data_IF_656049447383
#
_entry.id   IF_656049447383
#
_cell.length_a   1.000
_cell.length_b   1.000
_cell.length_c   1.000
_cell.angle_alpha   90.00
_cell.angle_beta   90.00
_cell.angle_gamma   90.00
#
_symmetry.space_group_name_H-M   'P 1'
#
loop_
_entity.id
_entity.type
_entity.pdbx_description
1 polymer ?
#
# COMPACT_ATOMS: atom_id res chain seq x y z
N UNK A 1 -16.18 22.33 6.01
CA UNK A 1 -17.13 22.57 6.42
C UNK A 1 -17.17 22.81 7.75
N UNK A 2 -18.27 23.79 7.98
CA UNK A 2 -18.18 24.25 9.90
C UNK A 2 -19.15 23.36 10.55
N UNK A 3 -18.30 22.86 11.90
CA UNK A 3 -18.65 21.96 12.76
C UNK A 3 -19.91 22.27 13.07
N UNK A 4 -20.82 23.22 12.80
CA UNK A 4 -22.50 23.39 12.76
C UNK A 4 -23.15 23.16 11.84
N UNK A 5 -22.64 22.46 10.65
CA UNK A 5 -23.76 22.07 9.60
C UNK A 5 -23.53 20.49 9.72
N UNK A 6 -22.76 19.87 9.99
CA UNK A 6 -22.77 18.39 10.28
C UNK A 6 -23.76 17.84 11.61
N UNK A 7 -24.07 18.67 12.56
CA UNK A 7 -24.27 18.51 13.67
C UNK A 7 -25.55 17.93 13.48
N UNK A 8 -26.48 18.01 13.03
CA UNK A 8 -27.58 17.39 13.12
C UNK A 8 -27.56 15.84 11.77
N UNK A 9 -26.48 15.57 11.08
CA UNK A 9 -26.70 14.68 9.94
C UNK A 9 -27.09 13.21 10.23
N UNK A 10 -26.60 12.46 11.45
CA UNK A 10 -27.15 11.65 12.17
C UNK A 10 -28.12 11.60 12.73
N UNK A 11 -29.41 12.72 12.92
CA UNK A 11 -30.42 12.06 12.97
C UNK A 11 -30.98 12.69 11.87
N UNK A 12 -30.79 13.42 10.71
CA UNK A 12 -31.68 13.19 9.44
C UNK A 12 -31.73 12.18 8.62
N UNK A 13 -30.19 11.51 8.74
CA UNK A 13 -29.96 10.05 8.23
C UNK A 13 -30.78 9.05 9.05
N UNK A 14 -30.94 9.04 10.20
CA UNK A 14 -32.12 8.15 10.40
C UNK A 14 -33.29 8.53 10.23
N UNK A 15 -33.62 9.66 10.12
CA UNK A 15 -35.11 9.92 9.84
C UNK A 15 -34.89 9.39 8.01
N UNK A 16 -34.15 9.98 7.43
CA UNK A 16 -34.07 9.25 6.03
C UNK A 16 -34.50 7.86 5.78
N UNK A 17 -33.71 7.01 6.22
CA UNK A 17 -33.49 5.55 6.41
C UNK A 17 -35.04 4.95 7.10
N UNK A 18 -35.77 5.67 7.70
CA UNK A 18 -37.17 4.83 8.37
C UNK A 18 -38.15 5.44 7.41
N UNK A 19 -37.96 6.20 6.37
CA UNK A 19 -38.65 6.74 4.95
C UNK A 19 -38.53 5.54 4.00
N UNK A 20 -39.89 4.45 3.80
CA UNK A 20 -39.94 3.12 2.34
C UNK A 20 -39.75 4.09 1.51
N UNK A 21 -40.45 5.08 1.19
CA UNK A 21 -40.77 5.88 0.17
C UNK A 21 -39.72 7.03 -0.17
N UNK A 22 -38.22 6.79 0.69
CA UNK A 22 -37.06 7.55 0.40
C UNK A 22 -37.61 8.69 0.88
N UNK A 23 -36.80 10.39 -0.01
CA UNK A 23 -36.76 11.50 0.17
C UNK A 23 -38.09 12.36 -0.19
N UNK A 24 -39.12 11.64 -0.59
CA UNK A 24 -40.35 12.18 -1.32
C UNK A 24 -41.05 12.07 -0.04
N UNK A 25 -41.54 11.29 0.43
CA UNK A 25 -41.83 10.68 2.04
C UNK A 25 -41.62 11.52 2.77
N UNK A 26 -39.55 11.85 2.94
CA UNK A 26 -39.21 12.44 4.14
C UNK A 26 -39.52 14.11 4.05
N UNK A 27 -39.64 14.59 2.87
CA UNK A 27 -40.52 16.04 2.60
C UNK A 27 -41.63 16.18 3.01
N UNK A 28 -42.59 15.02 2.75
CA UNK A 28 -43.83 15.08 3.40
C UNK A 28 -44.13 15.35 4.82
N UNK A 29 -43.47 14.29 5.54
CA UNK A 29 -43.83 14.01 6.92
C UNK A 29 -42.56 15.72 7.08
N UNK A 30 -41.72 16.47 7.14
CA UNK A 30 -41.24 17.25 7.28
C UNK A 30 -41.97 18.75 7.15
N UNK A 31 -42.69 18.46 5.93
CA UNK A 31 -43.90 19.65 5.53
C UNK A 31 -44.91 19.65 6.72
N UNK A 32 -45.37 18.39 6.52
CA UNK A 32 -46.31 18.24 7.70
C UNK A 32 -46.17 18.36 9.02
N UNK A 33 -44.70 18.50 9.64
CA UNK A 33 -44.46 18.97 10.73
C UNK A 33 -44.58 20.32 10.87
N UNK A 34 -43.63 20.62 10.49
CA UNK A 34 -43.86 22.26 9.93
C UNK A 34 -45.78 22.89 10.13
N UNK A 35 -46.63 22.43 9.26
CA UNK A 35 -47.97 22.32 9.56
C UNK A 35 -48.82 22.32 10.52
N UNK A 36 -48.31 21.45 11.42
CA UNK A 36 -48.89 21.48 12.65
C UNK A 36 -48.17 21.87 14.32
N UNK A 37 -46.71 21.65 13.93
CA UNK A 37 -45.88 21.98 15.17
C UNK A 37 -45.25 23.46 14.87
N UNK A 38 -45.17 24.40 13.92
CA UNK A 38 -44.68 25.35 13.96
C UNK A 38 -45.73 26.58 13.07
N UNK A 39 -45.83 28.03 12.94
CA UNK A 39 -46.08 28.92 12.95
C UNK A 39 -45.95 29.13 11.17
N UNK A 40 -45.45 28.14 10.01
CA UNK A 40 -44.34 28.58 9.12
C UNK A 40 -45.39 29.08 8.38
N UNK A 41 -46.85 27.85 7.96
CA UNK A 41 -47.48 28.79 7.11
C UNK A 41 -48.64 29.43 7.42
N UNK A 42 -48.90 30.40 8.70
CA UNK A 42 -49.49 31.09 8.95
C UNK A 42 -48.81 32.59 9.71
N UNK A 43 -47.90 32.62 10.24
CA UNK A 43 -46.91 33.52 10.49
C UNK A 43 -46.30 34.58 9.57
N UNK A 44 -46.14 34.52 8.26
CA UNK A 44 -45.04 35.08 7.36
C UNK A 44 -45.94 35.80 6.51
N UNK A 45 -47.34 35.66 6.38
CA UNK A 45 -48.09 36.19 5.46
C UNK A 45 -48.38 35.54 4.14
N UNK A 46 -49.14 35.75 3.18
CA UNK A 46 -49.52 34.96 1.82
C UNK A 46 -48.19 35.11 1.29
N UNK A 47 -47.80 33.19 0.85
CA UNK A 47 -46.57 33.39 0.15
C UNK A 47 -45.24 33.19 0.38
N UNK A 48 -45.27 33.57 2.11
CA UNK A 48 -44.13 34.07 2.69
C UNK A 48 -43.07 33.08 2.93
N UNK A 49 -43.65 31.80 2.92
CA UNK A 49 -43.11 30.55 3.28
C UNK A 49 -42.48 29.59 1.70
N UNK A 50 -43.32 29.83 0.75
CA UNK A 50 -42.82 29.08 -0.42
C UNK A 50 -41.52 30.57 -0.74
N UNK A 51 -41.52 31.48 -0.47
CA UNK A 51 -40.54 32.17 -1.01
C UNK A 51 -39.44 31.72 -0.07
N UNK A 52 -39.39 31.61 1.21
CA UNK A 52 -38.87 30.93 2.70
C UNK A 52 -37.99 29.41 1.68
N UNK A 53 -38.71 28.55 1.73
CA UNK A 53 -38.15 27.20 0.67
C UNK A 53 -37.38 27.77 -0.26
N UNK A 54 -37.83 28.39 -1.37
CA UNK A 54 -37.31 28.32 -2.24
C UNK A 54 -36.66 28.84 -2.51
N UNK A 55 -36.08 29.79 -1.67
CA UNK A 55 -34.73 31.14 -1.33
C UNK A 55 -33.95 29.94 -0.35
N UNK A 56 -33.69 28.68 0.37
CA UNK A 56 -32.77 28.11 0.54
C UNK A 56 -32.60 27.32 0.08
N UNK A 57 -33.58 26.67 -1.10
CA UNK A 57 -33.14 25.64 -2.20
C UNK A 57 -32.29 25.77 -2.84
N UNK A 58 -32.28 27.05 -3.59
CA UNK A 58 -31.92 27.69 -4.45
C UNK A 58 -30.35 27.47 -3.76
N UNK A 59 -30.05 28.36 -2.52
CA UNK A 59 -29.10 28.31 -2.03
C UNK A 59 -28.09 26.80 -1.78
N UNK A 60 -28.60 26.10 -1.30
CA UNK A 60 -28.26 24.90 -1.42
C UNK A 60 -27.64 24.35 -2.34
N UNK A 61 -28.64 24.36 -3.83
CA UNK A 61 -28.62 24.24 -5.47
C UNK A 61 -27.33 24.43 -5.85
N UNK A 62 -27.03 25.70 -6.17
CA UNK A 62 -26.26 25.94 -6.51
C UNK A 62 -24.60 25.61 -5.55
N UNK A 63 -24.74 25.85 -4.27
CA UNK A 63 -23.38 25.09 -3.92
C UNK A 63 -23.57 23.96 -4.14
N UNK A 64 -24.22 22.47 -4.12
CA UNK A 64 -24.25 21.45 -4.10
C UNK A 64 -23.99 20.97 -6.04
N UNK A 65 -24.31 21.85 -6.57
CA UNK A 65 -23.51 21.67 -8.28
C UNK A 65 -22.22 22.10 -8.41
N UNK A 66 -21.99 23.48 -7.92
CA UNK A 66 -20.40 23.86 -7.74
C UNK A 66 -19.74 22.60 -7.46
N UNK A 67 -19.66 22.41 -5.90
CA UNK A 67 -19.17 21.08 -5.46
C UNK A 67 -19.38 19.98 -6.69
N UNK A 68 -20.28 19.44 -7.24
CA UNK A 68 -20.07 18.52 -7.96
C UNK A 68 -19.24 18.76 -9.45
N UNK A 69 -19.19 19.99 -9.54
CA UNK A 69 -18.88 20.03 -10.90
C UNK A 69 -17.31 20.56 -10.20
N UNK A 70 -17.06 20.75 -9.32
CA UNK A 70 -15.13 20.75 -8.96
C UNK A 70 -14.72 19.56 -9.10
N UNK A 71 -15.80 18.65 -8.25
CA UNK A 71 -15.31 17.05 -7.75
C UNK A 71 -15.28 16.53 -9.16
N UNK A 72 -16.24 17.02 -10.32
CA UNK A 72 -15.85 16.11 -11.16
C UNK A 72 -14.32 16.40 -12.45
N UNK A 73 -14.18 17.78 -12.33
CA UNK A 73 -12.96 18.43 -12.92
C UNK A 73 -11.58 17.36 -12.03
N UNK A 74 -11.71 17.96 -10.50
CA UNK A 74 -10.67 16.94 -9.90
C UNK A 74 -10.36 15.56 -10.28
N UNK A 75 -11.43 14.53 -10.46
CA UNK A 75 -11.21 13.28 -10.82
C UNK A 75 -11.02 13.83 -12.29
N UNK A 76 -11.22 14.15 -12.90
CA UNK A 76 -10.77 14.31 -14.80
C UNK A 76 -9.34 14.29 -14.51
N UNK A 77 -8.90 15.65 -14.04
CA UNK A 77 -7.60 15.94 -13.68
C UNK A 77 -6.15 14.99 -13.09
N UNK A 78 -7.20 14.10 -11.45
CA UNK A 78 -6.47 12.99 -11.34
C UNK A 78 -6.03 11.41 -12.00
N UNK A 79 -7.12 11.41 -12.75
CA UNK A 79 -7.39 10.52 -14.06
C UNK A 79 -6.06 10.68 -15.14
N UNK A 80 -6.31 12.01 -15.42
CA UNK A 80 -4.88 12.44 -16.10
C UNK A 80 -3.64 12.42 -15.99
N UNK A 81 -2.95 13.01 -14.84
CA UNK A 81 -2.44 12.91 -14.15
C UNK A 81 -1.64 11.16 -13.66
N UNK A 82 -2.62 10.22 -13.47
CA UNK A 82 -2.59 9.31 -13.49
C UNK A 82 -1.99 8.32 -14.49
N UNK A 83 -2.55 8.57 -15.82
CA UNK A 83 -2.39 7.97 -17.10
C UNK A 83 -0.91 8.65 -17.30
N UNK A 84 -0.89 9.63 -17.42
CA UNK A 84 0.56 10.28 -17.73
C UNK A 84 2.05 9.80 -17.44
N UNK A 85 1.73 9.37 -15.48
CA UNK A 85 2.60 8.39 -15.07
C UNK A 85 2.58 7.03 -15.23
N UNK A 86 1.82 6.89 -15.95
CA UNK A 86 1.88 5.25 -16.43
C UNK A 86 2.75 5.06 -17.52
N UNK A 87 2.70 6.28 -18.85
CA UNK A 87 2.79 6.06 -19.63
C UNK A 87 4.30 6.49 -19.97
N UNK A 88 4.64 7.31 -18.50
CA UNK A 88 6.08 7.58 -18.68
C UNK A 88 6.72 6.82 -18.26
N UNK A 89 5.97 5.60 -17.25
CA UNK A 89 7.25 4.75 -16.25
C UNK A 89 7.03 3.62 -17.60
N UNK A 90 5.94 3.35 -18.42
CA UNK A 90 6.01 2.46 -19.33
C UNK A 90 7.08 2.47 -20.39
N UNK A 91 7.36 3.77 -21.18
CA UNK A 91 8.45 4.29 -21.54
C UNK A 91 9.75 4.38 -21.38
N UNK A 92 9.78 4.63 -20.23
CA UNK A 92 11.43 4.34 -19.58
C UNK A 92 12.14 2.89 -19.43
N UNK A 93 10.69 2.10 -18.57
CA UNK A 93 10.73 0.38 -18.67
C UNK A 93 10.94 -0.19 -20.17
N UNK A 94 10.59 0.42 -21.25
CA UNK A 94 10.77 -0.19 -22.79
C UNK A 94 12.41 0.49 -23.16
N UNK A 95 12.86 1.80 -22.64
CA UNK A 95 14.01 2.49 -22.56
C UNK A 95 15.07 1.64 -22.04
N UNK A 96 14.79 1.30 -20.99
CA UNK A 96 15.69 0.57 -20.05
C UNK A 96 15.76 -0.45 -20.64
N UNK A 97 14.58 -1.72 -21.23
CA UNK A 97 14.82 -3.08 -21.70
C UNK A 97 15.80 -2.68 -22.68
N UNK A 98 15.31 -1.78 -23.84
CA UNK A 98 16.39 -1.39 -25.45
C UNK A 98 17.78 -1.10 -25.17
N UNK A 99 17.89 -0.63 -23.96
CA UNK A 99 19.23 -0.60 -23.47
C UNK A 99 19.86 -1.30 -22.91
N UNK A 100 19.38 -2.49 -22.05
CA UNK A 100 19.97 -3.89 -21.45
C UNK A 100 19.70 -4.84 -22.98
N UNK A 101 18.93 -4.59 -23.92
CA UNK A 101 19.35 -5.81 -25.06
C UNK A 101 20.14 -5.18 -25.79
N UNK A 102 20.54 -3.73 -26.26
CA UNK A 102 21.81 -3.61 -26.54
C UNK A 102 23.12 -3.65 -26.26
N UNK A 103 23.17 -3.54 -24.94
CA UNK A 103 24.69 -3.66 -24.17
C UNK A 103 24.71 -4.98 -23.78
N UNK A 104 23.71 -5.98 -24.10
CA UNK A 104 23.69 -7.50 -23.81
C UNK A 104 23.85 -8.16 -25.18
N UNK A 105 24.11 -7.67 -26.10
CA UNK A 105 24.37 -8.02 -27.95
C UNK A 105 25.94 -8.79 -28.08
N UNK A 106 25.71 -10.02 -27.19
CA UNK A 106 26.52 -11.27 -27.34
C UNK A 106 27.44 -11.24 -29.33
N UNK A 107 27.75 -11.12 -29.64
CA UNK A 107 28.76 -11.28 -30.47
C UNK A 107 29.17 -12.48 -30.48
N UNK A 108 28.74 -14.22 -31.18
CA UNK A 108 28.96 -14.45 -31.73
C UNK A 108 30.58 -14.79 -31.99
N UNK A 109 31.51 -14.87 -31.27
CA UNK A 109 32.65 -15.08 -31.58
C UNK A 109 32.81 -16.46 -31.86
N UNK A 110 33.63 -16.58 -33.73
CA UNK A 110 33.31 -17.60 -34.24
C UNK A 110 34.71 -18.92 -33.69
N UNK A 111 34.08 -19.86 -33.74
CA UNK A 111 34.72 -21.14 -33.55
C UNK A 111 36.04 -20.70 -33.58
N UNK A 112 36.93 -20.75 -34.50
CA UNK A 112 38.35 -20.91 -34.64
C UNK A 112 39.30 -19.56 -33.51
N UNK A 113 39.03 -18.67 -33.02
CA UNK A 113 39.52 -17.86 -32.16
C UNK A 113 39.43 -18.24 -30.48
N UNK A 114 38.67 -19.41 -29.96
CA UNK A 114 38.35 -20.28 -28.87
C UNK A 114 39.66 -21.19 -29.30
N UNK A 115 39.84 -21.88 -29.97
CA UNK A 115 41.01 -22.85 -30.03
C UNK A 115 42.02 -22.96 -29.81
N UNK A 116 42.73 -21.21 -30.32
CA UNK A 116 43.69 -20.75 -29.95
C UNK A 116 44.32 -20.26 -28.66
N UNK A 117 43.29 -19.60 -27.80
CA UNK A 117 43.51 -19.13 -26.69
C UNK A 117 43.57 -20.21 -25.70
N UNK A 118 42.76 -21.43 -25.96
CA UNK A 118 42.99 -22.99 -25.09
C UNK A 118 44.38 -23.62 -25.76
N UNK A 119 44.63 -23.14 -26.67
CA UNK A 119 46.36 -23.77 -27.09
C UNK A 119 47.19 -22.97 -26.47
N UNK A 120 47.27 -21.72 -26.08
CA UNK A 120 47.98 -20.86 -25.74
C UNK A 120 48.44 -21.46 -24.29
N UNK A 121 47.18 -21.50 -23.24
CA UNK A 121 46.81 -21.70 -21.76
C UNK A 121 47.41 -23.28 -21.74
N UNK A 122 47.27 -24.67 -22.96
CA UNK A 122 48.12 -25.57 -22.33
C UNK A 122 49.44 -25.63 -22.87
N UNK A 123 50.00 -24.82 -23.63
CA UNK A 123 51.65 -24.69 -24.01
C UNK A 123 52.27 -24.39 -22.57
N UNK A 124 51.55 -23.13 -21.76
CA UNK A 124 51.80 -22.57 -20.56
C UNK A 124 52.10 -23.86 -19.25
N UNK A 125 51.08 -24.60 -19.36
CA UNK A 125 51.19 -25.32 -17.91
C UNK A 125 52.35 -26.67 -18.07
N UNK A 126 53.15 -26.88 -19.08
CA UNK A 126 54.32 -28.02 -19.37
C UNK A 126 55.71 -27.97 -19.17
N UNK A 127 55.96 -26.29 -18.39
CA UNK A 127 57.76 -26.26 -18.85
C UNK A 127 58.35 -25.86 -17.69
N UNK A 128 57.47 -26.21 -16.65
CA UNK A 128 58.02 -26.03 -14.78
C UNK A 128 57.80 -26.95 -14.32
N UNK A 129 58.71 -28.72 -13.97
CA UNK A 129 58.61 -29.62 -13.61
C UNK A 129 59.64 -30.53 -13.05
N UNK A 130 61.07 -29.99 -13.20
CA UNK A 130 62.19 -31.17 -12.53
C UNK A 130 63.06 -30.50 -12.15
N UNK A 131 63.27 -31.38 -10.34
CA UNK A 131 64.38 -31.23 -9.49
C UNK A 131 64.92 -30.59 -9.13
N UNK A 132 65.11 -29.98 -7.42
CA UNK A 132 66.12 -30.58 -6.82
C UNK A 132 65.78 -30.35 -5.20
N UNK A 133 65.47 -31.03 -4.06
CA UNK A 133 65.68 -30.68 -3.14
C UNK A 133 67.34 -30.95 -2.39
N UNK A 134 67.51 -31.14 -1.39
CA UNK A 134 66.88 -31.66 0.14
C UNK A 134 67.10 -30.64 1.70
N UNK A 135 66.35 -30.79 2.63
CA UNK A 135 67.02 -30.43 3.75
C UNK A 135 65.69 -29.69 4.86
N UNK A 136 65.83 -30.05 6.18
CA UNK A 136 65.45 -30.91 7.04
C UNK A 136 65.62 -30.64 8.72
N UNK A 137 64.75 -31.52 9.10
CA UNK A 137 64.14 -31.62 10.18
C UNK A 137 64.40 -31.06 11.66
N UNK A 138 64.58 -30.26 12.64
CA UNK A 138 64.01 -31.20 14.18
C UNK A 138 63.75 -29.06 14.52
N UNK A 139 62.61 -29.75 15.62
CA UNK A 139 62.65 -29.06 16.96
C UNK A 139 61.88 -28.26 17.20
N UNK A 140 60.73 -28.51 17.94
CA UNK A 140 59.46 -28.46 19.13
C UNK A 140 59.46 -26.75 19.45
N UNK A 141 58.02 -26.43 19.46
CA UNK A 141 56.81 -26.46 20.40
C UNK A 141 56.74 -25.69 21.63
N UNK A 142 55.42 -25.44 21.87
CA UNK A 142 54.77 -24.80 23.28
C UNK A 142 54.50 -23.56 23.07
N UNK A 143 53.42 -23.36 23.96
CA UNK A 143 52.11 -23.79 24.26
C UNK A 143 51.11 -23.11 24.61
N UNK A 144 50.08 -22.94 24.19
CA UNK A 144 48.46 -23.18 25.13
C UNK A 144 47.63 -22.03 25.65
N UNK A 145 46.38 -21.20 25.88
CA UNK A 145 45.34 -21.95 25.16
C UNK A 145 44.51 -21.53 25.63
N UNK A 146 43.15 -21.63 25.53
CA UNK A 146 41.70 -21.03 25.58
C UNK A 146 40.69 -20.20 24.77
N UNK A 147 39.59 -19.56 24.49
CA UNK A 147 38.39 -20.80 24.35
C UNK A 147 37.21 -20.28 23.85
N UNK A 148 36.54 -21.39 23.59
CA UNK A 148 34.71 -21.12 23.69
C UNK A 148 34.39 -20.83 22.28
N UNK A 149 33.35 -21.49 21.78
CA UNK A 149 32.22 -22.43 21.79
C UNK A 149 31.69 -22.66 20.76
N UNK A 150 31.00 -23.68 20.15
CA UNK A 150 29.58 -23.96 19.54
C UNK A 150 29.29 -23.10 18.42
N UNK A 151 28.69 -23.81 17.40
CA UNK A 151 27.83 -25.19 17.66
C UNK A 151 28.27 -25.42 15.90
N UNK A 152 27.92 -26.69 16.02
CA UNK A 152 27.42 -27.44 14.43
C UNK A 152 26.53 -28.64 14.37
N UNK A 153 25.34 -27.58 13.47
CA UNK A 153 24.28 -28.69 12.60
C UNK A 153 23.77 -29.75 12.60
N UNK A 154 22.50 -29.75 12.36
CA UNK A 154 21.99 -30.24 11.48
C UNK A 154 20.52 -29.53 11.18
N UNK A 155 19.56 -29.46 9.92
CA UNK A 155 20.11 -29.32 8.71
C UNK A 155 18.67 -29.15 8.13
N UNK A 156 18.65 -27.89 7.00
CA UNK A 156 17.74 -28.02 6.04
C UNK A 156 16.55 -27.80 6.11
N UNK A 157 15.73 -26.82 5.36
CA UNK A 157 15.82 -26.96 3.50
C UNK A 157 15.41 -25.31 3.37
N UNK A 158 16.21 -24.30 3.32
CA UNK A 158 15.99 -23.04 2.10
C UNK A 158 14.57 -22.28 1.93
N UNK A 159 14.56 -21.19 1.63
CA UNK A 159 14.36 -20.55 0.20
C UNK A 159 15.03 -19.29 0.78
N UNK A 160 16.22 -18.62 0.55
CA UNK A 160 16.36 -17.35 0.07
C UNK A 160 15.63 -16.48 -0.68
N UNK A 161 15.55 -15.47 -0.69
CA UNK A 161 14.89 -14.25 -1.93
C UNK A 161 14.82 -13.09 -1.30
N UNK A 162 15.87 -12.12 -1.56
CA UNK A 162 16.06 -10.56 -1.51
C UNK A 162 15.15 -10.16 -0.78
N UNK A 163 15.59 -9.51 0.34
CA UNK A 163 14.71 -8.45 1.02
C UNK A 163 14.67 -6.89 0.51
N UNK A 164 13.96 -6.45 -0.39
CA UNK A 164 14.26 -5.67 -1.07
C UNK A 164 13.95 -4.73 0.25
N UNK A 165 15.11 -3.04 0.25
CA UNK A 165 15.40 -2.56 1.14
C UNK A 165 14.05 -1.88 1.94
N UNK A 166 13.09 -1.81 0.88
CA UNK A 166 11.51 -1.08 1.35
C UNK A 166 10.51 -1.93 2.07
N UNK A 167 10.63 -3.37 2.58
CA UNK A 167 9.94 -3.83 3.11
C UNK A 167 10.59 -4.24 4.73
N UNK A 168 11.67 -3.52 4.50
CA UNK A 168 12.10 -3.88 6.12
C UNK A 168 11.62 -2.99 7.32
N UNK A 169 10.25 -2.09 6.88
CA UNK A 169 9.48 -1.15 7.83
C UNK A 169 7.97 -1.50 7.69
N UNK A 170 7.64 -2.61 6.66
CA UNK A 170 6.14 -3.44 7.04
C UNK A 170 6.13 -4.38 8.06
N UNK A 171 4.73 -4.41 8.96
CA UNK A 171 4.31 -5.72 9.16
C UNK A 171 3.80 -7.06 8.51
N UNK A 172 4.19 -7.94 8.60
CA UNK A 172 3.75 -9.15 7.72
C UNK A 172 2.64 -9.10 8.30
N UNK A 173 1.82 -9.41 7.04
CA UNK A 173 -0.29 -9.52 7.52
C UNK A 173 -0.27 -11.01 8.08
N UNK A 174 -1.11 -10.67 8.87
CA UNK A 174 -1.41 -11.97 9.77
C UNK A 174 -2.19 -13.09 8.71
N UNK A 175 -2.73 -13.91 9.16
CA UNK A 175 -4.07 -15.15 8.36
C UNK A 175 -5.32 -14.91 7.83
N UNK A 176 -5.37 -13.87 8.21
CA UNK A 176 -6.90 -13.00 8.57
C UNK A 176 -6.39 -11.38 7.56
N UNK A 177 -5.46 -11.39 6.83
CA UNK A 177 -5.11 -10.29 5.45
C UNK A 177 -5.07 -9.07 6.97
N UNK A 178 -5.28 -8.74 8.09
CA UNK A 178 -4.91 -7.84 9.00
C UNK A 178 -3.45 -7.82 9.51
N UNK A 179 -3.50 -7.09 10.62
CA UNK A 179 -2.33 -6.72 11.53
C UNK A 179 -2.67 -7.31 12.69
N UNK A 180 -1.17 -7.72 13.55
CA UNK A 180 -1.34 -7.96 15.17
C UNK A 180 -0.65 -7.03 15.40
N UNK A 181 -1.20 -6.27 17.07
CA UNK A 181 -0.86 -4.86 17.63
C UNK A 181 -0.60 -5.26 18.61
N UNK A 182 0.31 -5.02 19.55
CA UNK A 182 0.63 -5.21 21.21
C UNK A 182 -0.46 -5.27 21.94
N UNK A 183 -2.10 -4.37 21.59
CA UNK A 183 -2.98 -4.28 22.36
C UNK A 183 -4.42 -4.41 21.72
N UNK A 184 -4.09 -4.89 20.32
CA UNK A 184 -5.14 -5.59 19.70
C UNK A 184 -4.63 -6.10 18.22
N UNK A 185 -5.57 -6.89 17.45
CA UNK A 185 -5.54 -7.57 16.47
C UNK A 185 -6.51 -7.00 15.42
N UNK A 186 -6.62 -7.40 13.98
CA UNK A 186 -7.54 -6.84 13.28
C UNK A 186 -7.40 -7.78 12.03
N UNK A 187 -8.60 -8.37 11.34
CA UNK A 187 -8.56 -9.21 9.91
C UNK A 187 -9.62 -8.70 9.43
N UNK A 188 -9.97 -8.78 8.17
CA UNK A 188 -10.18 -8.30 7.09
C UNK A 188 -10.69 -9.32 6.13
N UNK A 189 -11.92 -8.85 5.47
CA UNK A 189 -12.07 -9.52 4.07
C UNK A 189 -12.65 -8.08 2.78
N UNK A 190 -13.11 -8.45 1.76
CA UNK A 190 -13.82 -7.48 1.10
C UNK A 190 -15.14 -6.89 1.42
N UNK A 191 -15.47 -7.51 2.64
CA UNK A 191 -16.80 -7.00 3.06
C UNK A 191 -16.88 -6.44 3.98
N UNK A 192 -15.69 -7.20 5.13
CA UNK A 192 -15.55 -6.57 6.62
C UNK A 192 -14.48 -6.73 7.37
N UNK A 193 -14.49 -5.65 8.32
CA UNK A 193 -13.04 -5.63 9.34
C UNK A 193 -13.72 -5.91 10.36
N UNK A 194 -12.62 -7.05 10.90
CA UNK A 194 -13.08 -7.49 12.54
C UNK A 194 -11.80 -7.07 13.15
N UNK A 195 -11.69 -6.38 14.74
CA UNK A 195 -10.74 -5.81 15.73
C UNK A 195 -11.31 -6.44 17.09
N UNK A 196 -9.88 -7.22 17.35
CA UNK A 196 -10.34 -7.65 18.67
C UNK A 196 -8.85 -7.12 19.57
N UNK A 197 -9.37 -6.57 20.93
CA UNK A 197 -8.87 -6.29 21.75
C UNK A 197 -8.43 -6.66 23.03
N UNK A 198 -6.90 -6.83 23.61
CA UNK A 198 -6.90 -7.03 24.80
C UNK A 198 -7.13 -6.54 26.11
N UNK A 199 -7.71 -6.53 26.99
CA UNK A 199 -8.31 -6.03 27.73
C UNK A 199 -7.67 -6.65 29.05
N UNK A 200 -6.43 -5.68 29.96
CA UNK A 200 -6.06 -6.09 31.12
C UNK A 200 -7.36 -5.84 32.38
N UNK A 201 -7.81 -7.23 32.85
CA UNK A 201 -8.07 -7.06 33.79
C UNK A 201 -7.12 -7.06 35.19
N UNK A 202 -6.77 -6.21 36.15
CA UNK A 202 -6.12 -6.93 37.32
C UNK A 202 -6.75 -7.87 38.10
N UNK A 203 -6.59 -9.12 38.59
CA UNK A 203 -7.03 -9.31 39.15
C UNK A 203 -7.16 -8.90 40.38
N UNK A 204 -7.98 -8.35 41.06
CA UNK A 204 -7.88 -8.18 42.67
C UNK A 204 -7.72 -9.22 43.46
N UNK A 205 -6.44 -9.41 44.26
CA UNK A 205 -6.65 -10.66 45.24
C UNK A 205 -7.34 -9.43 46.56
#
# INVERSE_FOLDING_TARGET
MTKKEDQFDGMLLALAQQHEGGVKDLLDTFFSFLARKTDFYTGGGEGAAEQLVMSKFKKHEANALAKAASDKIEKIEQEKRRKERLEKKRKEEQAEEEKINNDSRITELTEEEAVKLQEEIDKRSVKDAAVAGPSSDHNELSKDVEDENVDSKDGNVDDEDEEDEKEKNKLKPNSGNGADMPNYRWTQTLGDLDVSGYSYFPLSL
#
